data_IF_026623778765
#
_entry.id   IF_026623778765
#
_cell.length_a   1.000
_cell.length_b   1.000
_cell.length_c   1.000
_cell.angle_alpha   90.00
_cell.angle_beta   90.00
_cell.angle_gamma   90.00
#
_symmetry.space_group_name_H-M   'P 1'
#
loop_
_entity.id
_entity.type
_entity.pdbx_description
1 polymer ?
#
# COMPACT_ATOMS: atom_id res chain seq x y z
N UNK A 1 -22.12 0.51 -24.94
CA UNK A 1 -21.38 1.56 -24.10
C UNK A 1 -19.69 0.58 -23.93
N UNK A 2 -18.44 0.91 -24.44
CA UNK A 2 -17.32 0.14 -23.78
C UNK A 2 -16.93 0.56 -22.67
N UNK A 3 -17.67 0.53 -21.51
CA UNK A 3 -17.43 0.23 -20.23
C UNK A 3 -15.93 1.27 -19.40
N UNK A 4 -15.78 2.42 -20.24
CA UNK A 4 -14.80 3.20 -19.79
C UNK A 4 -15.14 3.73 -18.42
N UNK A 5 -13.83 3.46 -17.55
CA UNK A 5 -13.75 4.18 -16.57
C UNK A 5 -13.46 5.94 -16.60
N UNK A 6 -14.00 6.71 -16.36
CA UNK A 6 -13.91 8.43 -16.14
C UNK A 6 -14.32 8.80 -14.98
N UNK A 7 -13.67 9.91 -14.70
CA UNK A 7 -13.58 10.56 -13.47
C UNK A 7 -13.37 9.88 -11.82
N UNK A 8 -14.50 10.39 -10.85
CA UNK A 8 -14.08 9.77 -9.78
C UNK A 8 -14.62 8.45 -9.05
N UNK A 9 -13.79 7.70 -9.08
CA UNK A 9 -14.27 5.98 -8.51
C UNK A 9 -13.98 5.76 -7.27
N UNK A 10 -15.09 5.44 -6.14
CA UNK A 10 -14.38 5.04 -4.80
C UNK A 10 -14.67 3.40 -4.93
N UNK A 11 -14.21 3.00 -4.06
CA UNK A 11 -14.02 1.05 -4.23
C UNK A 11 -14.14 1.25 -2.33
N UNK A 12 -15.90 0.84 -2.32
CA UNK A 12 -16.87 0.25 -1.41
C UNK A 12 -16.86 -1.02 -1.08
N UNK A 13 -16.38 -1.38 0.20
CA UNK A 13 -16.67 -2.10 1.14
C UNK A 13 -17.56 -3.23 2.11
N UNK A 14 -18.37 -3.90 1.22
CA UNK A 14 -19.00 -4.15 2.39
C UNK A 14 -19.16 -5.60 3.34
N UNK A 15 -18.59 -5.40 4.67
CA UNK A 15 -18.15 -6.24 5.48
C UNK A 15 -19.67 -7.32 5.82
N UNK A 16 -19.99 -8.29 6.47
CA UNK A 16 -20.91 -9.64 6.18
C UNK A 16 -21.65 -9.17 7.85
N UNK A 17 -21.09 -8.40 8.37
CA UNK A 17 -21.65 -8.23 9.90
C UNK A 17 -22.04 -6.63 10.10
N UNK A 18 -21.60 -5.95 8.75
CA UNK A 18 -21.67 -4.58 9.08
C UNK A 18 -22.91 -3.92 8.17
N UNK A 19 -23.90 -2.61 8.72
CA UNK A 19 -25.07 -2.89 7.88
C UNK A 19 -24.53 -1.52 7.10
N UNK A 20 -23.59 -0.64 6.50
CA UNK A 20 -23.09 0.08 5.93
C UNK A 20 -21.72 -0.09 4.82
N UNK A 21 -21.73 -0.05 4.00
CA UNK A 21 -20.85 -0.06 2.83
C UNK A 21 -19.45 1.40 3.50
N UNK A 22 -18.62 0.87 3.58
CA UNK A 22 -16.90 1.12 3.92
C UNK A 22 -16.13 1.89 2.24
N UNK A 23 -16.12 3.03 2.56
CA UNK A 23 -14.85 3.03 1.18
C UNK A 23 -13.81 3.20 1.93
N UNK A 24 -12.95 2.01 1.16
CA UNK A 24 -11.52 1.90 1.55
C UNK A 24 -10.56 1.95 0.33
N UNK A 25 -10.78 2.10 -0.32
CA UNK A 25 -10.41 3.06 -2.15
C UNK A 25 -11.06 4.02 -3.03
N UNK A 26 -9.79 4.16 -3.63
CA UNK A 26 -10.41 4.92 -4.97
C UNK A 26 -9.94 6.18 -5.54
N UNK A 27 -9.96 6.89 -6.74
CA UNK A 27 -9.10 8.20 -6.95
C UNK A 27 -10.12 8.17 -8.59
N UNK A 28 -9.40 8.90 -9.06
CA UNK A 28 -9.85 9.59 -10.23
C UNK A 28 -9.34 9.10 -11.27
N UNK A 29 -9.83 8.86 -12.72
CA UNK A 29 -9.42 8.42 -13.64
C UNK A 29 -9.78 9.89 -14.88
N UNK A 30 -8.88 10.31 -15.96
CA UNK A 30 -9.26 10.72 -17.11
C UNK A 30 -10.49 11.02 -17.39
N UNK A 31 -10.56 12.30 -17.72
CA UNK A 31 -11.59 12.47 -18.70
C UNK A 31 -11.65 12.29 -20.24
N UNK A 32 -10.56 12.17 -20.79
CA UNK A 32 -10.63 11.55 -21.68
C UNK A 32 -11.27 10.24 -22.61
N UNK A 33 -11.36 9.48 -21.40
CA UNK A 33 -12.04 7.83 -21.57
C UNK A 33 -10.38 6.95 -21.76
N UNK A 34 -9.45 7.27 -21.28
CA UNK A 34 -7.96 6.55 -21.85
C UNK A 34 -7.59 5.63 -20.47
N UNK A 35 -8.95 5.61 -19.46
CA UNK A 35 -8.65 4.65 -18.11
C UNK A 35 -7.75 4.72 -17.53
N UNK A 36 -6.67 6.50 -17.48
CA UNK A 36 -5.46 6.58 -16.98
C UNK A 36 -6.23 7.24 -15.65
N UNK A 37 -5.04 6.63 -14.11
CA UNK A 37 -5.26 7.25 -13.51
C UNK A 37 -4.91 8.59 -13.18
N UNK A 38 -5.45 9.30 -12.17
CA UNK A 38 -4.93 10.47 -12.63
C UNK A 38 -5.03 11.23 -10.27
N UNK A 39 -4.12 12.17 -10.66
CA UNK A 39 -4.16 12.18 -9.09
C UNK A 39 -4.18 11.52 -7.94
N UNK A 40 -4.74 12.04 -6.91
CA UNK A 40 -4.85 11.10 -5.49
C UNK A 40 -5.52 9.87 -5.67
N UNK A 41 -4.63 8.42 -5.03
CA UNK A 41 -5.25 7.41 -5.39
C UNK A 41 -5.31 6.82 -3.89
N UNK A 42 -6.14 6.05 -3.64
CA UNK A 42 -6.12 4.76 -2.60
C UNK A 42 -6.23 3.23 -3.37
N UNK A 43 -4.89 2.68 -3.38
CA UNK A 43 -5.15 1.21 -3.65
C UNK A 43 -5.30 0.03 -3.16
N UNK A 44 -5.92 -1.21 -3.54
CA UNK A 44 -5.89 -2.19 -2.34
C UNK A 44 -5.09 -2.97 -2.78
N UNK A 45 -4.12 -3.63 -2.23
CA UNK A 45 -3.43 -4.72 -2.31
C UNK A 45 -4.19 -5.87 -3.47
N UNK A 46 -3.54 -6.70 -3.85
CA UNK A 46 -3.79 -7.92 -5.17
C UNK A 46 -4.45 -8.99 -3.82
N UNK A 47 -3.90 -9.17 -2.60
CA UNK A 47 -4.36 -9.82 -1.37
C UNK A 47 -5.23 -9.12 -0.62
N UNK A 48 -5.83 -8.03 -1.04
CA UNK A 48 -6.90 -7.40 0.03
C UNK A 48 -7.89 -8.67 0.53
N UNK A 49 -7.95 -8.59 1.95
CA UNK A 49 -8.79 -9.40 2.04
C UNK A 49 -9.71 -9.04 3.73
N UNK A 50 -10.16 -9.63 4.25
CA UNK A 50 -11.30 -9.29 5.18
C UNK A 50 -10.05 -9.14 6.44
N UNK A 51 -8.70 -10.02 6.78
CA UNK A 51 -7.74 -9.94 7.83
C UNK A 51 -6.09 -9.65 7.26
N UNK A 52 -6.43 -9.09 5.95
CA UNK A 52 -5.25 -9.21 5.36
C UNK A 52 -5.54 -7.32 4.23
N UNK A 53 -6.14 -6.35 5.26
CA UNK A 53 -6.34 -5.10 4.93
C UNK A 53 -5.56 -4.41 4.15
N UNK A 54 -3.94 -4.40 3.28
CA UNK A 54 -2.98 -3.36 2.78
C UNK A 54 -3.40 -2.27 1.64
N UNK A 55 -3.68 -1.07 1.72
CA UNK A 55 -3.45 -0.15 0.73
C UNK A 55 -2.36 0.44 0.55
N UNK A 56 -2.32 1.08 -0.84
CA UNK A 56 -0.83 1.77 -1.06
C UNK A 56 -1.93 3.29 -1.19
N UNK A 57 -1.27 4.15 -1.17
CA UNK A 57 -1.67 5.80 -1.15
C UNK A 57 -0.32 6.42 -1.31
N UNK A 58 -0.77 6.79 -2.66
CA UNK A 58 0.26 7.74 -3.72
C UNK A 58 -0.79 8.65 -4.51
N UNK A 59 0.08 9.45 -5.47
CA UNK A 59 -0.37 10.42 -6.46
C UNK A 59 0.25 9.75 -7.91
N UNK A 60 -0.99 9.69 -8.93
CA UNK A 60 -0.56 9.15 -10.47
C UNK A 60 -0.40 10.68 -10.83
N UNK A 61 0.46 10.90 -11.97
CA UNK A 61 0.69 12.05 -13.19
C UNK A 61 -0.46 11.84 -13.99
N UNK A 62 -0.85 13.15 -15.32
CA UNK A 62 -1.45 13.33 -16.05
C UNK A 62 -0.90 11.78 -17.17
N UNK A 63 -0.01 11.18 -17.16
CA UNK A 63 0.40 9.60 -17.58
C UNK A 63 -0.25 8.43 -17.24
N UNK A 64 -0.50 8.50 -16.11
CA UNK A 64 -1.17 7.36 -15.53
C UNK A 64 -0.08 6.74 -14.88
N UNK A 65 0.79 7.40 -14.40
CA UNK A 65 2.22 6.86 -13.93
C UNK A 65 2.35 6.94 -12.17
N UNK A 66 3.18 6.58 -11.37
CA UNK A 66 2.81 6.81 -10.01
C UNK A 66 4.22 7.39 -9.86
N UNK A 67 4.27 8.56 -9.00
CA UNK A 67 5.03 10.03 -8.98
C UNK A 67 4.57 9.95 -7.42
N UNK A 68 6.14 10.71 -6.94
CA UNK A 68 6.13 10.99 -5.44
C UNK A 68 6.46 10.08 -4.68
N UNK A 69 5.75 10.73 -3.35
CA UNK A 69 5.84 9.90 -2.14
C UNK A 69 4.62 8.52 -2.10
N UNK A 70 4.38 7.36 -1.73
CA UNK A 70 3.65 6.11 -1.49
C UNK A 70 4.06 5.60 -0.47
N UNK A 71 2.84 5.80 0.44
CA UNK A 71 2.32 5.10 1.58
C UNK A 71 1.92 3.73 1.31
N UNK A 72 2.01 2.92 2.24
CA UNK A 72 1.66 1.60 2.37
C UNK A 72 1.06 1.71 4.08
N UNK A 73 -0.48 1.93 3.76
CA UNK A 73 -0.85 1.02 4.67
C UNK A 73 -1.39 -0.13 4.88
N UNK A 74 -1.45 -0.80 6.58
CA UNK A 74 -1.98 -2.43 6.94
C UNK A 74 -2.73 -1.94 8.03
N UNK A 75 -3.87 -1.90 7.82
CA UNK A 75 -4.79 -1.93 9.01
C UNK A 75 -4.60 -3.44 9.41
N UNK A 76 -3.85 -4.21 10.18
CA UNK A 76 -4.04 -4.53 11.55
C UNK A 76 -6.10 -4.68 12.58
N UNK A 77 -6.13 -5.96 11.36
CA UNK A 77 -7.52 -6.08 12.76
C UNK A 77 -6.94 -6.41 13.91
N UNK A 78 -7.25 -6.33 14.92
CA UNK A 78 -6.34 -7.16 16.25
C UNK A 78 -7.32 -8.70 16.03
N UNK A 79 -6.59 -9.58 16.15
CA UNK A 79 -7.59 -10.76 16.23
C UNK A 79 -8.05 -10.90 17.76
N UNK A 80 -7.69 -9.89 18.76
CA UNK A 80 -8.32 -9.35 19.78
C UNK A 80 -9.78 -8.50 19.69
N UNK A 81 -10.01 -8.25 18.17
CA UNK A 81 -10.82 -7.35 17.90
C UNK A 81 -12.47 -8.34 17.68
N UNK A 82 -11.71 -9.98 17.59
CA UNK A 82 -12.51 -11.24 17.58
C UNK A 82 -13.02 -11.11 19.14
N UNK A 83 -12.56 -10.90 20.17
CA UNK A 83 -12.59 -11.15 21.71
C UNK A 83 -13.57 -10.16 21.98
N UNK A 84 -13.27 -9.08 21.30
CA UNK A 84 -13.41 -7.40 21.91
C UNK A 84 -14.84 -6.48 21.23
N UNK A 85 -15.34 -7.27 20.24
CA UNK A 85 -16.94 -6.76 19.72
C UNK A 85 -17.67 -6.33 21.00
N UNK A 86 -17.60 -6.67 21.77
CA UNK A 86 -18.44 -5.88 22.71
C UNK A 86 -17.94 -4.68 23.64
N UNK A 87 -16.73 -3.48 23.30
CA UNK A 87 -16.57 -2.92 24.08
C UNK A 87 -15.42 -1.74 23.64
N UNK A 88 -15.92 -1.17 22.10
CA UNK A 88 -15.24 -0.24 22.03
C UNK A 88 -14.21 0.49 20.97
N UNK A 89 -13.91 0.09 19.53
CA UNK A 89 -13.26 0.74 18.35
C UNK A 89 -12.06 1.56 18.79
N UNK A 90 -10.82 1.36 18.66
CA UNK A 90 -10.31 2.05 17.81
C UNK A 90 -9.08 1.36 16.78
N UNK A 91 -9.47 1.50 15.83
CA UNK A 91 -8.76 0.71 14.50
C UNK A 91 -7.18 1.43 14.46
N UNK A 92 -6.39 1.02 14.82
CA UNK A 92 -4.75 1.60 14.36
C UNK A 92 -4.24 1.18 13.13
N UNK A 93 -4.56 2.13 12.09
CA UNK A 93 -3.68 2.06 10.94
C UNK A 93 -2.37 2.24 11.17
N UNK A 94 -1.39 1.22 10.74
CA UNK A 94 0.49 1.23 10.95
C UNK A 94 0.66 1.57 9.33
N UNK A 95 1.59 2.57 9.36
CA UNK A 95 2.18 2.72 8.42
C UNK A 95 3.23 1.76 8.41
N UNK A 96 2.77 0.78 7.26
CA UNK A 96 4.31 -1.06 7.17
C UNK A 96 4.49 -0.30 6.28
N UNK A 97 5.11 0.57 5.33
CA UNK A 97 5.76 0.75 4.29
C UNK A 97 5.65 2.35 3.76
N UNK A 98 6.44 3.00 3.09
CA UNK A 98 6.92 4.05 2.41
C UNK A 98 7.64 3.82 1.82
N UNK A 99 7.70 5.15 0.21
CA UNK A 99 8.86 5.20 -0.66
C UNK A 99 8.30 6.21 -1.63
N UNK A 100 9.39 6.41 -2.06
CA UNK A 100 9.45 7.60 -3.42
C UNK A 100 9.28 6.44 -4.85
N UNK A 101 8.77 7.24 -6.10
CA UNK A 101 9.10 7.20 -7.48
C UNK A 101 9.36 7.83 -7.67
N UNK A 102 10.35 8.00 -8.92
CA UNK A 102 10.55 9.17 -9.52
C UNK A 102 9.65 9.97 -10.30
N UNK A 103 9.33 11.26 -10.79
CA UNK A 103 8.77 12.33 -11.15
C UNK A 103 9.08 12.00 -12.97
N UNK A 104 9.65 11.42 -13.13
CA UNK A 104 9.96 11.26 -14.66
C UNK A 104 8.94 10.37 -15.57
N UNK A 105 7.71 9.57 -14.62
CA UNK A 105 6.70 8.60 -14.68
C UNK A 105 7.18 7.34 -15.18
N UNK A 106 8.69 7.09 -15.00
CA UNK A 106 9.01 5.35 -15.46
C UNK A 106 8.91 4.56 -14.41
N UNK A 107 7.91 4.88 -13.06
CA UNK A 107 7.46 4.15 -11.74
C UNK A 107 8.55 3.62 -11.29
N UNK A 108 9.89 3.98 -11.34
CA UNK A 108 11.09 3.84 -10.91
C UNK A 108 10.97 4.08 -9.07
N UNK A 109 11.31 3.19 -8.45
CA UNK A 109 11.58 3.23 -7.17
C UNK A 109 12.94 3.80 -6.73
N UNK A 110 12.89 4.76 -6.01
CA UNK A 110 14.20 5.44 -5.35
C UNK A 110 14.16 5.77 -4.16
N UNK A 111 15.62 6.38 -3.97
CA UNK A 111 15.76 6.68 -2.15
C UNK A 111 15.75 5.36 -1.30
N UNK A 112 15.31 6.09 -0.02
CA UNK A 112 15.11 4.76 1.07
C UNK A 112 13.44 4.60 0.87
N UNK A 113 13.03 2.91 0.94
CA UNK A 113 12.35 2.56 1.27
C UNK A 113 11.91 1.52 2.20
N UNK A 114 10.37 1.10 2.50
CA UNK A 114 10.70 0.53 3.64
C UNK A 114 8.88 0.02 3.15
N UNK A 115 9.32 -1.74 2.63
CA UNK A 115 8.64 -2.24 1.63
C UNK A 115 7.91 -3.69 2.95
N UNK A 116 6.40 -3.81 2.41
CA UNK A 116 6.27 -5.46 3.06
C UNK A 116 7.06 -6.63 2.55
N UNK A 117 7.03 -7.53 3.32
CA UNK A 117 7.65 -8.54 2.63
C UNK A 117 6.45 -9.55 1.95
N UNK A 118 6.67 -10.78 0.87
CA UNK A 118 5.53 -11.16 0.35
C UNK A 118 5.05 -12.00 1.14
N UNK A 119 5.98 -12.83 1.71
CA UNK A 119 5.36 -14.28 2.96
C UNK A 119 4.32 -13.35 4.11
N UNK A 120 3.86 -11.79 3.88
CA UNK A 120 2.93 -11.62 5.05
C UNK A 120 1.99 -12.19 4.46
N UNK A 121 1.78 -13.18 5.61
CA UNK A 121 0.38 -14.04 6.05
C UNK A 121 0.97 -14.16 7.46
N UNK A 122 -0.11 -14.24 7.94
CA UNK A 122 -0.07 -14.55 10.03
C UNK A 122 0.65 -13.55 10.79
N UNK A 123 0.56 -12.00 10.85
CA UNK A 123 0.95 -11.33 11.73
C UNK A 123 2.47 -11.21 12.18
N UNK A 124 3.30 -11.60 11.39
CA UNK A 124 4.48 -11.04 11.30
C UNK A 124 5.10 -10.43 9.88
N UNK A 125 4.39 -8.51 10.52
CA UNK A 125 5.23 -8.10 9.61
C UNK A 125 6.80 -7.47 9.86
N UNK A 126 6.66 -8.33 8.23
CA UNK A 126 8.43 -8.42 8.31
C UNK A 126 8.44 -7.04 7.18
N UNK A 127 8.92 -6.03 7.81
CA UNK A 127 9.37 -5.20 6.78
C UNK A 127 10.70 -4.70 6.33
N UNK A 128 11.20 -4.98 4.85
CA UNK A 128 12.59 -4.72 4.44
C UNK A 128 12.90 -3.26 4.11
N UNK A 129 14.06 -2.85 4.87
CA UNK A 129 14.54 -1.17 4.61
C UNK A 129 15.59 -1.34 3.52
N UNK A 130 15.67 -0.56 3.21
CA UNK A 130 16.78 -0.16 2.04
C UNK A 130 16.94 0.97 1.11
N UNK A 131 17.63 1.25 0.28
CA UNK A 131 17.84 1.77 -1.01
C UNK A 131 17.35 1.49 -1.64
N UNK A 132 17.32 2.12 -2.82
CA UNK A 132 16.66 1.87 -4.46
C UNK A 132 18.05 3.35 -4.95
N UNK A 133 18.49 2.84 -6.03
CA UNK A 133 19.77 3.85 -6.60
C UNK A 133 18.31 4.27 -8.26
N UNK A 134 19.25 4.85 -8.37
CA UNK A 134 19.05 5.61 -9.72
C UNK A 134 18.54 5.07 -10.93
N UNK A 135 18.69 3.36 -11.07
CA UNK A 135 18.53 2.44 -11.81
C UNK A 135 17.36 1.35 -11.33
N UNK A 136 16.75 2.04 -9.86
CA UNK A 136 15.28 1.39 -9.52
C UNK A 136 15.82 0.27 -9.04
N UNK A 137 16.86 -0.50 -8.63
CA UNK A 137 17.85 -1.17 -8.05
C UNK A 137 18.35 -1.70 -6.80
N UNK A 138 17.86 -2.33 -5.92
CA UNK A 138 18.30 -2.46 -5.01
C UNK A 138 19.34 -2.34 -4.48
N UNK A 139 19.90 -1.21 -3.29
CA UNK A 139 21.45 -0.93 -3.47
C UNK A 139 21.91 -0.96 -1.97
N UNK A 140 22.61 -1.51 -1.04
CA UNK A 140 23.41 -1.44 0.14
C UNK A 140 22.55 -2.39 1.05
N UNK A 141 22.55 -2.38 2.07
CA UNK A 141 22.21 -3.43 2.82
C UNK A 141 20.75 -3.29 3.24
N UNK A 142 19.81 -4.10 3.08
CA UNK A 142 18.53 -4.99 3.27
C UNK A 142 18.44 -5.27 4.69
N UNK A 143 17.66 -4.71 5.69
CA UNK A 143 17.39 -4.92 6.91
C UNK A 143 15.89 -5.48 7.34
N UNK A 144 16.05 -6.54 7.52
CA UNK A 144 14.53 -7.41 7.79
C UNK A 144 14.37 -7.02 9.57
N UNK A 145 12.88 -6.40 9.36
CA UNK A 145 12.76 -6.19 11.03
C UNK A 145 11.59 -6.91 10.79
N UNK A 146 10.92 -7.21 12.25
CA UNK A 146 9.35 -8.05 12.89
C UNK A 146 9.15 -6.70 13.46
N UNK A 147 7.85 -6.88 14.08
CA UNK A 147 7.18 -5.86 14.33
C UNK A 147 7.67 -5.63 16.09
N UNK A 148 8.47 -6.48 16.47
CA UNK A 148 8.89 -6.26 17.85
C UNK A 148 9.98 -5.62 17.72
N UNK A 149 10.52 -5.13 16.32
CA UNK A 149 12.02 -4.27 16.29
C UNK A 149 12.98 -5.39 16.56
N UNK A 150 13.06 -6.69 16.46
CA UNK A 150 14.42 -7.57 16.28
C UNK A 150 14.99 -7.68 15.18
N UNK A 151 15.97 -7.72 14.85
CA UNK A 151 16.36 -7.03 13.80
C UNK A 151 16.68 -8.83 13.16
N UNK A 152 15.81 -9.39 12.19
CA UNK A 152 15.55 -10.68 11.54
C UNK A 152 16.73 -11.14 10.81
N UNK A 153 17.55 -10.34 10.20
CA UNK A 153 18.47 -10.58 9.35
C UNK A 153 19.37 -9.47 8.43
N UNK A 154 20.32 -9.47 7.80
CA UNK A 154 20.51 -8.12 6.42
C UNK A 154 20.81 -9.33 5.70
N UNK A 155 20.43 -8.30 4.24
CA UNK A 155 20.74 -8.92 3.18
C UNK A 155 21.16 -7.62 2.14
N UNK A 156 22.38 -8.17 1.61
CA UNK A 156 23.62 -7.34 0.59
C UNK A 156 23.60 -7.68 -0.61
N UNK A 157 23.04 -6.46 -1.24
CA UNK A 157 23.09 -5.97 -2.57
C UNK A 157 24.52 -5.25 -3.08
N UNK A 158 25.08 -5.87 -4.13
CA UNK A 158 26.36 -4.93 -4.52
C UNK A 158 26.09 -5.02 -6.18
N UNK A 159 26.20 -3.64 -6.52
CA UNK A 159 25.92 -3.29 -7.83
C UNK A 159 27.24 -3.54 -9.16
#
# INVERSE_FOLDING_TARGET
>A
MNGMKIGRWDIMYCKYNEKEDQQIGGGSYDQEGNQKKIGKWVELDEQFLNFKQVTYNGEYNLNGMRVGIWDIMYCKKDEQEYKQIIKGNIHKNICSGSGFYDNEGNQKKIGKWIELDQSFIWNNVVTQIGEYNMKGQKEGIWVEMGIENQNKGETYYYN
#
